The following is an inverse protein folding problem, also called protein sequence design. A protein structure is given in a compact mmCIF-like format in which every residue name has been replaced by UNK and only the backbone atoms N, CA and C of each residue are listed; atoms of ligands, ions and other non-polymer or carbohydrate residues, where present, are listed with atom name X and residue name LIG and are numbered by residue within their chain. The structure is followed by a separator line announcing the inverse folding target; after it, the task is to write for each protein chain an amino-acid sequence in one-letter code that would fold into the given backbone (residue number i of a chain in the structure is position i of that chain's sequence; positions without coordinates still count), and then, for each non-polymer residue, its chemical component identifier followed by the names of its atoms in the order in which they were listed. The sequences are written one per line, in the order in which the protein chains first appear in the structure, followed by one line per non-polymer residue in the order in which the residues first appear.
data_IF_398292649378
#
_entry.id   IF_398292649378
#
_cell.length_a   1.000
_cell.length_b   1.000
_cell.length_c   1.000
_cell.angle_alpha   90.00
_cell.angle_beta   90.00
_cell.angle_gamma   90.00
#
_symmetry.space_group_name_H-M   'P 1'
#
loop_
_entity.id
_entity.type
_entity.pdbx_description
1 polymer ?
#
# COMPACT_ATOMS: atom_id res chain seq x y z
N UNK A 1 -15.37 6.97 15.97
CA UNK A 1 -14.41 6.14 16.50
C UNK A 1 -14.24 5.99 14.62
N UNK A 2 -13.61 6.72 14.11
CA UNK A 2 -13.27 6.06 12.90
C UNK A 2 -12.37 5.30 12.20
N UNK A 3 -12.85 3.89 11.72
CA UNK A 3 -11.83 3.50 10.99
C UNK A 3 -10.85 3.44 10.40
N UNK A 4 -9.64 3.10 10.43
CA UNK A 4 -8.51 3.21 9.59
C UNK A 4 -9.01 2.87 8.04
N UNK A 5 -9.20 3.11 7.37
CA UNK A 5 -9.46 3.10 5.82
C UNK A 5 -7.95 2.90 5.25
N UNK A 6 -7.68 1.51 5.57
CA UNK A 6 -6.23 1.27 4.93
C UNK A 6 -6.40 1.96 3.52
N UNK A 7 -5.78 3.13 3.31
CA UNK A 7 -5.74 3.88 2.33
C UNK A 7 -4.57 4.41 1.57
N UNK A 8 -3.53 3.38 1.76
CA UNK A 8 -2.29 3.37 0.68
C UNK A 8 -2.03 1.76 0.09
N UNK A 9 -1.66 1.91 -0.84
CA UNK A 9 -0.79 0.54 -1.35
C UNK A 9 0.85 0.44 -1.76
N UNK A 10 1.68 -0.57 -2.39
CA UNK A 10 2.35 -0.56 -2.24
C UNK A 10 2.53 0.04 -4.10
N UNK A 11 3.39 0.97 -4.40
CA UNK A 11 3.03 1.08 -5.73
C UNK A 11 4.80 0.91 -6.84
N UNK A 12 6.05 0.49 -5.60
CA UNK A 12 6.71 0.42 -6.52
C UNK A 12 7.55 -0.28 -5.01
N UNK A 13 8.55 -1.10 -5.52
CA UNK A 13 9.33 -1.89 -4.43
C UNK A 13 8.32 -3.04 -3.89
N UNK A 14 9.02 -3.21 -2.11
CA UNK A 14 8.57 -3.98 -1.45
C UNK A 14 8.44 -3.19 -0.10
N UNK A 15 7.48 -3.48 0.72
CA UNK A 15 7.63 -2.51 2.36
C UNK A 15 7.91 -4.05 3.25
N UNK A 16 8.69 -3.56 3.64
CA UNK A 16 8.63 -4.88 5.06
C UNK A 16 8.44 -4.20 6.05
N UNK A 17 7.17 -5.00 6.66
CA UNK A 17 6.98 -4.46 8.50
C UNK A 17 7.51 -5.61 8.97
N UNK A 18 8.24 -5.35 9.73
CA UNK A 18 8.04 -6.22 10.73
C UNK A 18 8.63 -8.00 9.88
N UNK A 19 7.58 -8.83 10.22
CA UNK A 19 7.46 -9.83 9.77
C UNK A 19 6.93 -10.04 8.65
N UNK A 20 5.58 -9.28 8.01
CA UNK A 20 4.66 -9.21 6.92
C UNK A 20 5.89 -8.26 5.67
N UNK A 21 5.83 -9.14 4.41
CA UNK A 21 6.22 -7.99 3.34
C UNK A 21 5.24 -8.32 2.22
N UNK A 22 4.80 -6.95 2.09
CA UNK A 22 4.10 -6.08 1.25
C UNK A 22 4.73 -5.77 -0.07
N UNK A 23 4.24 -6.56 -1.23
CA UNK A 23 5.16 -6.05 -2.59
C UNK A 23 4.06 -5.12 -3.41
N UNK A 24 4.60 -4.63 -4.32
CA UNK A 24 4.23 -3.90 -5.54
C UNK A 24 2.47 -4.20 -5.82
N UNK A 25 1.24 -3.37 -5.78
CA UNK A 25 0.20 -4.13 -5.91
C UNK A 25 -0.08 -4.79 -4.27
N UNK A 26 0.33 -4.84 -3.48
CA UNK A 26 -0.82 -5.22 -2.09
C UNK A 26 -1.29 -3.94 -1.31
N UNK A 27 -2.02 -4.12 -0.89
CA UNK A 27 -2.65 -2.83 0.39
C UNK A 27 -1.80 -2.56 1.12
N UNK A 28 -1.13 -1.77 1.67
CA UNK A 28 -0.17 -1.19 2.91
C UNK A 28 -0.53 -0.24 3.95
N UNK A 29 -0.83 -1.11 5.02
CA UNK A 29 -1.25 0.04 6.19
C UNK A 29 -0.11 0.51 7.27
N UNK A 30 0.75 1.77 6.93
CA UNK A 30 1.56 1.99 7.91
C UNK A 30 1.61 2.13 9.18
N UNK A 31 1.97 1.52 9.91
CA UNK A 31 1.84 1.41 11.55
C UNK A 31 2.27 2.71 11.77
N UNK A 32 2.69 3.50 10.88
CA UNK A 32 3.01 5.21 12.10
C UNK A 32 3.04 6.18 11.26
N UNK A 33 3.16 7.23 11.17
CA UNK A 33 3.03 8.44 10.10
C UNK A 33 4.77 8.63 9.63
N UNK A 34 5.41 8.21 10.74
CA UNK A 34 6.94 8.30 10.26
C UNK A 34 7.39 7.66 8.95
N UNK A 35 6.97 6.01 9.60
CA UNK A 35 6.80 5.10 8.27
C UNK A 35 6.10 5.21 7.11
N UNK A 36 5.28 6.35 7.38
CA UNK A 36 3.77 6.06 6.05
C UNK A 36 4.98 7.55 5.16
N UNK A 37 5.55 8.87 6.14
CA UNK A 37 5.83 9.69 5.18
C UNK A 37 7.22 9.14 4.30
N UNK A 38 7.85 8.48 5.24
CA UNK A 38 9.07 7.67 4.31
C UNK A 38 9.05 6.88 3.22
N UNK A 39 7.85 6.27 3.25
CA UNK A 39 7.74 5.58 2.14
C UNK A 39 6.87 6.11 0.88
N UNK A 40 5.93 7.15 0.90
CA UNK A 40 5.42 8.05 0.43
C UNK A 40 6.72 8.82 -0.31
N UNK A 41 7.41 9.72 0.99
CA UNK A 41 8.72 10.25 -0.08
C UNK A 41 9.38 9.73 -0.73
N UNK A 42 9.52 8.65 -0.49
CA UNK A 42 10.22 7.31 -1.43
C UNK A 42 9.54 6.83 -2.76
N UNK A 43 8.30 7.42 -2.89
CA UNK A 43 7.48 6.77 -3.79
C UNK A 43 7.14 5.08 -3.80
N UNK A 44 7.42 4.25 -2.76
CA UNK A 44 7.35 2.90 -2.09
C UNK A 44 5.81 2.99 -2.31
N UNK A 45 5.10 3.45 -1.68
CA UNK A 45 3.43 3.29 -1.61
C UNK A 45 3.08 4.44 -1.57
N UNK A 46 1.69 4.61 -2.46
CA UNK A 46 0.72 5.46 -2.72
C UNK A 46 -0.90 5.17 -2.08
N UNK A 47 -1.76 6.54 -2.43
CA UNK A 47 -3.01 6.32 -2.07
C UNK A 47 -3.81 5.48 -2.81
N UNK A 48 -4.10 4.24 -2.57
CA UNK A 48 -5.08 3.23 -3.05
C UNK A 48 -6.41 3.73 -3.91
N UNK A 49 -6.75 4.89 -2.94
CA UNK A 49 -7.65 6.09 -4.68
C UNK A 49 -7.38 6.10 -5.51
N UNK A 50 -6.12 6.59 -5.26
CA UNK A 50 -5.29 6.55 -6.74
C UNK A 50 -5.12 5.70 -7.70
N UNK A 51 -5.08 4.14 -7.09
CA UNK A 51 -4.17 2.90 -7.75
C UNK A 51 -5.37 1.85 -7.51
N UNK A 52 -6.25 1.78 -6.99
CA UNK A 52 -6.88 0.69 -7.30
C UNK A 52 -8.02 0.82 -8.40
N UNK A 53 -7.97 1.44 -9.38
CA UNK A 53 -8.02 1.28 -10.86
C UNK A 53 -7.59 0.21 -10.93
N UNK A 54 -6.66 -0.44 -10.90
CA UNK A 54 -5.53 -1.04 -11.78
C UNK A 54 -5.23 -3.04 -11.10
N UNK A 55 -6.05 -3.03 -10.13
CA UNK A 55 -5.88 -4.60 -9.75
C UNK A 55 -7.44 -5.51 -10.30
N UNK A 56 -8.53 -4.73 -10.64
CA UNK A 56 -9.70 -5.07 -11.12
C UNK A 56 -8.99 -6.05 -12.21
N UNK A 57 -8.82 -7.41 -12.41
CA UNK A 57 -8.35 -7.97 -13.56
C UNK A 57 -7.11 -9.27 -13.61
N UNK A 58 -7.31 -10.29 -14.01
CA UNK A 58 -8.23 -11.26 -14.26
C UNK A 58 -8.00 -12.56 -14.11
N UNK A 59 -8.90 -13.74 -14.45
CA UNK A 59 -8.46 -15.09 -14.48
C UNK A 59 -9.41 -16.15 -13.73
N UNK A 60 -10.84 -16.15 -14.60
CA UNK A 60 -11.48 -16.71 -15.91
C UNK A 60 -10.83 -17.87 -16.48
N UNK A 61 -11.47 -18.88 -15.42
CA UNK A 61 -11.93 -19.98 -16.10
C UNK A 61 -13.28 -20.87 -15.57
#
# INVERSE_FOLDING_TARGET
MAAAKSKYIVISGCVQDGRDIYRKGEPYEPASAELRDELLAAGVIGLAKDHAQAQSGEDGE
#
